data_IF_831123367169
#
_entry.id   IF_831123367169
#
_cell.length_a   1.000
_cell.length_b   1.000
_cell.length_c   1.000
_cell.angle_alpha   90.00
_cell.angle_beta   90.00
_cell.angle_gamma   90.00
#
_symmetry.space_group_name_H-M   'P 1'
#
loop_
_entity.id
_entity.type
_entity.pdbx_description
1 polymer ?
#
# COMPACT_ATOMS: atom_id res chain seq x y z
N UNK A 1 13.76 -7.32 -7.60
CA UNK A 1 12.37 -7.05 -8.26
C UNK A 1 12.46 -6.55 -9.61
N UNK A 2 11.69 -7.18 -10.91
CA UNK A 2 11.10 -7.13 -12.17
C UNK A 2 10.42 -5.78 -11.85
N UNK A 3 10.61 -4.52 -12.97
CA UNK A 3 9.12 -3.34 -13.08
C UNK A 3 7.95 -4.06 -13.37
N UNK A 4 7.50 -5.07 -14.49
CA UNK A 4 6.55 -5.77 -14.37
C UNK A 4 5.69 -5.76 -13.17
N UNK A 5 6.49 -6.58 -12.67
CA UNK A 5 6.37 -7.82 -11.60
C UNK A 5 5.72 -6.34 -9.90
N UNK A 6 6.32 -5.32 -10.12
CA UNK A 6 6.45 -4.34 -8.91
C UNK A 6 4.95 -3.60 -9.48
N UNK A 7 4.87 -3.47 -10.69
CA UNK A 7 3.55 -2.62 -11.20
C UNK A 7 2.43 -3.22 -11.28
N UNK A 8 2.63 -4.52 -11.59
CA UNK A 8 1.45 -5.49 -11.20
C UNK A 8 0.89 -5.52 -9.83
N UNK A 9 2.13 -5.74 -8.92
CA UNK A 9 1.58 -5.76 -7.55
C UNK A 9 1.04 -4.55 -7.07
N UNK A 10 1.53 -3.73 -7.35
CA UNK A 10 1.10 -2.08 -6.91
C UNK A 10 -0.47 -1.93 -7.39
N UNK A 11 -0.81 -2.10 -8.34
CA UNK A 11 -2.22 -1.61 -9.21
C UNK A 11 -3.00 -3.12 -8.57
N UNK A 12 -2.56 -4.46 -8.57
CA UNK A 12 -3.52 -5.15 -7.64
C UNK A 12 -3.80 -4.99 -5.67
N UNK A 13 -2.95 -4.34 -5.37
CA UNK A 13 -2.89 -3.35 -4.41
C UNK A 13 -3.73 -2.28 -4.16
N UNK A 14 -3.38 -1.74 -5.19
CA UNK A 14 -4.65 -0.53 -5.32
C UNK A 14 -6.11 -0.73 -5.94
N UNK A 15 -5.91 -1.59 -6.74
CA UNK A 15 -7.71 -1.87 -7.06
C UNK A 15 -8.43 -2.84 -5.56
N UNK A 16 -7.28 -3.35 -5.26
CA UNK A 16 -7.99 -3.86 -3.54
C UNK A 16 -8.42 -2.79 -2.75
N UNK A 17 -7.44 -1.47 -2.54
CA UNK A 17 -7.76 -0.43 -1.69
C UNK A 17 -9.17 0.43 -2.21
N UNK A 18 -8.96 1.01 -3.29
CA UNK A 18 -9.99 1.52 -4.41
C UNK A 18 -11.64 0.67 -3.83
N UNK A 19 -11.96 -0.62 -3.99
CA UNK A 19 -12.88 -0.97 -3.61
C UNK A 19 -13.57 -0.81 -2.08
N UNK A 20 -12.19 -0.49 -1.26
CA UNK A 20 -12.82 -0.02 0.31
C UNK A 20 -13.56 1.32 0.40
N UNK A 21 -13.37 2.10 -0.52
CA UNK A 21 -13.63 3.39 -0.59
C UNK A 21 -14.81 3.54 -0.91
N UNK A 22 -16.13 2.61 -1.14
CA UNK A 22 -17.37 2.66 -0.87
C UNK A 22 -17.94 3.11 0.52
N UNK A 23 -16.77 2.70 1.70
CA UNK A 23 -17.68 2.68 3.02
C UNK A 23 -17.11 4.20 3.63
N UNK A 24 -17.71 4.31 4.91
CA UNK A 24 -17.98 5.79 5.64
C UNK A 24 -16.90 6.03 6.31
N UNK A 25 -16.05 5.13 6.56
CA UNK A 25 -14.77 5.41 7.78
C UNK A 25 -13.33 5.14 6.71
N UNK A 26 -13.33 5.83 5.17
CA UNK A 26 -12.04 5.24 4.18
C UNK A 26 -10.86 6.41 4.69
N UNK A 27 -11.03 7.38 5.86
CA UNK A 27 -10.01 8.08 5.19
C UNK A 27 -8.16 7.32 5.47
N UNK A 28 -8.50 6.44 6.08
CA UNK A 28 -6.97 5.67 6.40
C UNK A 28 -6.81 5.10 4.98
N UNK A 29 -7.75 4.45 4.25
CA UNK A 29 -7.83 4.00 2.73
C UNK A 29 -7.37 4.23 1.79
N UNK A 30 -7.78 5.95 1.85
CA UNK A 30 -7.25 7.26 1.27
C UNK A 30 -5.73 7.58 1.33
N UNK A 31 -5.38 8.01 2.75
CA UNK A 31 -3.80 8.08 3.08
C UNK A 31 -2.89 7.05 2.94
N UNK A 32 -3.72 5.47 2.78
CA UNK A 32 -2.35 4.55 2.23
C UNK A 32 -2.30 4.56 0.76
N UNK A 33 -3.59 4.73 0.17
CA UNK A 33 -3.72 5.11 -1.45
C UNK A 33 -2.44 5.98 -1.95
N UNK A 34 -2.51 7.23 -1.24
CA UNK A 34 -1.98 8.63 -1.22
C UNK A 34 -0.69 8.18 -1.32
N UNK A 35 0.25 7.15 0.01
CA UNK A 35 1.08 6.92 -0.23
C UNK A 35 1.87 6.06 -1.03
N UNK A 36 0.79 5.03 -1.09
CA UNK A 36 0.80 3.96 -2.37
C UNK A 36 0.99 4.54 -4.07
N UNK A 37 0.72 5.65 -3.74
CA UNK A 37 1.06 6.37 -5.32
C UNK A 37 1.88 6.98 -5.54
N UNK A 38 2.89 7.75 -4.29
CA UNK A 38 3.97 7.89 -4.52
C UNK A 38 5.17 7.12 -4.87
N UNK A 39 4.60 5.59 -4.66
CA UNK A 39 5.69 4.28 -5.05
C UNK A 39 5.35 4.54 -6.89
N UNK A 40 7.18 4.90 -7.52
CA UNK A 40 7.60 4.44 -8.49
C UNK A 40 8.32 3.35 -8.88
N UNK A 41 8.32 2.81 -9.76
CA UNK A 41 9.22 1.17 -9.86
C UNK A 41 10.79 2.02 -9.51
N UNK A 42 11.41 3.34 -10.34
CA UNK A 42 12.80 4.34 -9.69
C UNK A 42 12.99 4.37 -8.18
N UNK A 43 12.08 4.44 -7.60
CA UNK A 43 11.79 5.27 -6.11
C UNK A 43 11.25 3.99 -5.15
N UNK A 44 11.05 2.96 -5.29
CA UNK A 44 10.63 2.12 -4.35
C UNK A 44 11.42 1.66 -3.28
N UNK A 45 12.68 1.49 -3.85
CA UNK A 45 13.75 1.17 -2.71
C UNK A 45 14.22 1.96 -2.02
N UNK A 46 13.60 3.29 -2.25
CA UNK A 46 13.50 4.63 -1.29
C UNK A 46 12.74 4.65 -0.38
N UNK A 47 11.50 4.50 -0.84
CA UNK A 47 10.18 4.45 -0.04
C UNK A 47 9.55 3.10 0.39
N UNK A 48 10.55 2.20 0.32
CA UNK A 48 10.35 0.85 1.07
C UNK A 48 10.46 0.89 3.01
N UNK A 49 9.06 0.50 3.08
CA UNK A 49 9.03 0.86 4.55
C UNK A 49 8.23 2.22 4.79
N UNK A 50 7.91 2.79 4.20
CA UNK A 50 6.93 3.69 4.45
C UNK A 50 5.41 3.32 4.53
N UNK A 51 4.88 2.28 3.87
CA UNK A 51 3.31 1.89 3.81
C UNK A 51 3.46 1.16 5.23
N UNK A 52 4.83 0.17 5.64
CA UNK A 52 4.53 -0.63 6.69
C UNK A 52 4.71 0.35 7.84
N UNK A 53 5.50 1.49 7.95
CA UNK A 53 5.53 2.00 9.15
C UNK A 53 3.81 2.95 9.33
N UNK A 54 3.31 3.09 8.14
CA UNK A 54 1.89 3.80 8.29
C UNK A 54 1.35 3.05 8.92
N UNK A 55 1.12 1.43 8.41
CA UNK A 55 0.42 0.56 9.00
C UNK A 55 0.71 0.19 10.18
N UNK A 56 1.63 0.20 10.75
CA UNK A 56 2.02 0.03 12.67
C UNK A 56 1.91 1.37 13.19
N UNK A 57 2.08 2.60 12.97
CA UNK A 57 1.51 4.14 13.60
C UNK A 57 0.38 4.23 13.51
N UNK A 58 -0.53 3.41 12.70
CA UNK A 58 -1.90 3.71 12.58
C UNK A 58 -2.19 2.85 13.53
N UNK A 59 -3.63 3.09 14.54
CA UNK A 59 -4.81 2.18 15.24
C UNK A 59 -6.48 1.40 14.68
N UNK A 60 -6.41 2.35 13.60
CA UNK A 60 -7.76 2.57 12.85
C UNK A 60 -7.84 1.27 11.80
N UNK A 61 -6.66 0.91 11.12
CA UNK A 61 -6.54 -0.09 10.34
C UNK A 61 -6.66 -1.10 10.43
N UNK A 62 -8.29 -1.98 9.06
CA UNK A 62 -8.48 -2.87 9.44
C UNK A 62 -7.54 -4.22 9.39
N UNK A 63 -7.17 -5.21 10.33
CA UNK A 63 -6.32 -6.19 10.50
C UNK A 63 -5.67 -6.98 8.71
N UNK A 64 -6.67 -7.10 8.14
CA UNK A 64 -6.53 -7.69 7.06
C UNK A 64 -6.21 -6.76 5.66
N UNK A 65 -6.66 -5.44 6.06
CA UNK A 65 -6.28 -4.54 4.85
C UNK A 65 -4.66 -4.04 4.76
N UNK A 66 -3.94 -3.80 6.54
CA UNK A 66 -2.87 -3.73 7.16
C UNK A 66 -1.53 -5.01 6.29
N UNK A 67 -1.86 -6.20 6.60
CA UNK A 67 -1.11 -7.63 6.31
C UNK A 67 -0.69 -7.42 4.82
N UNK A 68 -2.09 -7.13 4.02
CA UNK A 68 -1.69 -7.12 2.43
C UNK A 68 -0.84 -5.03 2.27
N UNK A 69 -0.78 -4.68 2.83
CA UNK A 69 0.12 -3.50 2.65
C UNK A 69 1.13 -4.20 2.72
N UNK A 70 1.75 -4.69 4.41
CA UNK A 70 2.76 -5.26 4.53
C UNK A 70 3.17 -6.03 3.79
N UNK A 71 2.76 -6.82 3.25
CA UNK A 71 3.14 -8.20 1.97
C UNK A 71 3.87 -7.46 0.98
N UNK A 72 2.86 -5.94 0.00
CA UNK A 72 3.13 -5.61 -0.75
C UNK A 72 4.57 -4.86 -0.09
N UNK A 73 4.78 -3.70 0.58
CA UNK A 73 6.11 -3.44 1.02
C UNK A 73 7.22 -4.52 0.61
N UNK A 74 7.08 -5.74 2.26
CA UNK A 74 8.12 -6.22 2.45
C UNK A 74 8.85 -7.04 1.03
N UNK A 75 7.82 -7.23 0.10
CA UNK A 75 8.18 -7.78 -1.22
C UNK A 75 9.09 -6.83 -2.45
N UNK A 76 9.36 -5.24 -1.73
CA UNK A 76 10.13 -4.35 -2.18
C UNK A 76 11.78 -4.96 -2.46
N UNK A 77 12.34 -5.53 -3.98
CA UNK A 77 13.71 -5.56 -3.94
C UNK A 77 14.34 -5.00 -4.97
#
# INVERSE_FOLDING_TARGET
MKEEIFITRKEKLKAFLEMLLETPDSSEITTILEILNQYTFDNRLKLKGTLTRYIIDSSEVDYSIGEKVIEFDTNIR
#
